data_IF_789413082059
#
_entry.id   IF_789413082059
#
_cell.length_a   1.000
_cell.length_b   1.000
_cell.length_c   1.000
_cell.angle_alpha   90.00
_cell.angle_beta   90.00
_cell.angle_gamma   90.00
#
_symmetry.space_group_name_H-M   'P 1'
#
loop_
_entity.id
_entity.type
_entity.pdbx_description
1 polymer ?
#
# COMPACT_ATOMS: atom_id res chain seq x y z
N UNK A 1 -37.36 105.10 -29.44
CA UNK A 1 -37.23 104.60 -27.95
C UNK A 1 -36.60 103.10 -28.51
N UNK A 2 -36.02 102.22 -27.96
CA UNK A 2 -35.78 100.63 -28.09
C UNK A 2 -35.46 99.77 -29.27
N UNK A 3 -34.70 98.94 -29.65
CA UNK A 3 -33.52 98.45 -28.54
C UNK A 3 -32.62 98.02 -29.12
N UNK A 4 -31.19 98.01 -28.18
CA UNK A 4 -29.95 96.87 -28.74
C UNK A 4 -29.84 95.88 -27.74
N UNK A 5 -30.94 95.76 -26.83
CA UNK A 5 -30.88 94.06 -26.04
C UNK A 5 -30.82 92.88 -26.41
N UNK A 6 -30.74 92.46 -27.97
CA UNK A 6 -30.56 91.16 -28.13
C UNK A 6 -29.70 90.57 -28.41
N UNK A 7 -28.82 91.45 -28.79
CA UNK A 7 -27.53 90.61 -29.01
C UNK A 7 -26.67 90.24 -27.90
N UNK A 8 -26.99 91.15 -26.55
CA UNK A 8 -25.89 90.31 -25.81
C UNK A 8 -26.38 88.95 -24.75
N UNK A 9 -28.07 88.93 -25.48
CA UNK A 9 -28.74 87.37 -24.91
C UNK A 9 -27.68 86.21 -25.42
N UNK A 10 -28.08 86.68 -26.86
CA UNK A 10 -27.67 85.59 -27.76
C UNK A 10 -26.15 85.43 -27.95
N UNK A 11 -25.16 86.08 -27.32
CA UNK A 11 -23.53 85.92 -26.74
C UNK A 11 -24.01 84.97 -25.95
N UNK A 12 -24.41 85.54 -24.64
CA UNK A 12 -24.88 84.62 -23.69
C UNK A 12 -24.73 82.91 -23.91
N UNK A 13 -26.56 82.96 -24.62
CA UNK A 13 -26.61 81.64 -25.43
C UNK A 13 -25.79 80.71 -25.54
N UNK A 14 -24.78 81.09 -26.91
CA UNK A 14 -24.01 80.76 -27.37
C UNK A 14 -22.66 80.38 -26.87
N UNK A 15 -22.36 81.11 -25.44
CA UNK A 15 -21.80 80.54 -25.14
C UNK A 15 -21.80 79.45 -23.98
N UNK A 16 -22.59 79.28 -23.60
CA UNK A 16 -23.60 78.45 -22.71
C UNK A 16 -24.04 76.81 -23.67
N UNK A 17 -23.77 76.93 -24.64
CA UNK A 17 -24.22 76.11 -25.98
C UNK A 17 -22.78 75.31 -25.71
N UNK A 18 -21.80 76.17 -26.37
CA UNK A 18 -20.11 75.70 -26.78
C UNK A 18 -19.94 74.97 -25.27
N UNK A 19 -20.21 75.46 -23.97
CA UNK A 19 -19.88 74.95 -22.83
C UNK A 19 -20.68 73.27 -22.71
N UNK A 20 -22.05 73.53 -22.82
CA UNK A 20 -22.49 72.43 -22.61
C UNK A 20 -21.90 71.14 -23.94
N UNK A 21 -21.65 71.37 -24.83
CA UNK A 21 -21.14 70.98 -25.77
C UNK A 21 -19.78 70.31 -25.27
N UNK A 22 -18.92 70.97 -24.86
CA UNK A 22 -17.49 70.68 -24.48
C UNK A 22 -17.33 69.33 -23.22
N UNK A 23 -18.42 70.12 -22.24
CA UNK A 23 -18.69 69.37 -21.18
C UNK A 23 -19.14 67.67 -21.75
N UNK A 24 -20.10 67.79 -22.75
CA UNK A 24 -20.60 66.48 -23.40
C UNK A 24 -19.45 65.44 -23.82
N UNK A 25 -18.25 66.52 -24.51
CA UNK A 25 -17.71 65.73 -25.27
C UNK A 25 -16.31 65.31 -24.58
N UNK A 26 -16.18 65.76 -23.31
CA UNK A 26 -15.33 65.24 -21.83
C UNK A 26 -16.02 63.65 -21.51
N UNK A 27 -17.28 64.13 -21.08
CA UNK A 27 -18.12 62.99 -20.61
C UNK A 27 -17.67 62.02 -21.20
N UNK A 28 -18.36 61.93 -22.49
CA UNK A 28 -17.64 60.87 -23.72
C UNK A 28 -16.50 60.28 -23.97
N UNK A 29 -15.76 60.98 -23.82
CA UNK A 29 -14.05 60.48 -23.81
C UNK A 29 -13.33 59.83 -22.91
N UNK A 30 -13.97 60.28 -21.32
CA UNK A 30 -13.53 59.95 -20.27
C UNK A 30 -14.12 57.98 -20.14
N UNK A 31 -15.67 58.40 -20.74
CA UNK A 31 -16.27 56.54 -20.50
C UNK A 31 -15.61 56.23 -21.70
N UNK A 32 -14.86 56.64 -23.31
CA UNK A 32 -14.45 55.87 -23.95
C UNK A 32 -12.91 55.04 -23.11
N UNK A 33 -12.37 55.68 -22.61
CA UNK A 33 -10.76 55.44 -22.11
C UNK A 33 -11.60 54.14 -20.81
N UNK A 34 -12.35 54.35 -20.16
CA UNK A 34 -12.98 53.53 -18.78
C UNK A 34 -13.57 52.20 -19.76
N UNK A 35 -13.50 52.48 -20.55
CA UNK A 35 -14.28 51.36 -21.39
C UNK A 35 -13.20 50.40 -22.24
N UNK A 36 -12.18 51.03 -22.56
CA UNK A 36 -11.04 50.70 -22.76
C UNK A 36 -9.94 49.98 -22.05
N UNK A 37 -9.82 50.86 -20.57
CA UNK A 37 -9.41 50.00 -19.30
C UNK A 37 -10.35 48.69 -19.12
N UNK A 38 -11.33 48.80 -18.89
CA UNK A 38 -12.42 47.78 -19.08
C UNK A 38 -11.80 46.28 -20.00
N UNK A 39 -11.72 46.75 -21.24
CA UNK A 39 -11.45 45.58 -22.25
C UNK A 39 -10.06 45.31 -21.82
N UNK A 40 -9.40 45.90 -21.39
CA UNK A 40 -7.60 45.43 -21.23
C UNK A 40 -7.59 44.98 -19.87
N UNK A 41 -8.58 45.22 -18.85
CA UNK A 41 -8.81 44.10 -17.47
C UNK A 41 -9.54 43.48 -17.77
N UNK A 42 -10.19 42.43 -19.23
CA UNK A 42 -10.91 41.47 -19.31
C UNK A 42 -9.72 40.33 -19.86
N UNK A 43 -8.45 40.90 -19.95
CA UNK A 43 -7.14 39.83 -20.78
C UNK A 43 -7.11 38.63 -19.33
N UNK A 44 -6.27 37.87 -19.88
CA UNK A 44 -5.42 36.68 -18.71
C UNK A 44 -4.38 37.85 -17.82
N UNK A 45 -4.57 37.53 -16.72
CA UNK A 45 -3.59 37.89 -15.95
C UNK A 45 -2.00 38.07 -16.04
N UNK A 46 -1.90 36.87 -16.43
CA UNK A 46 -0.62 37.05 -16.96
C UNK A 46 -0.02 37.58 -18.22
N UNK A 47 -0.79 38.50 -19.08
CA UNK A 47 -0.63 39.38 -20.29
C UNK A 47 -0.45 40.44 -19.20
N UNK A 48 -1.21 40.40 -18.50
CA UNK A 48 -1.25 42.19 -17.44
C UNK A 48 -0.17 42.58 -16.40
N UNK A 49 0.03 41.28 -16.23
CA UNK A 49 1.39 40.72 -15.36
C UNK A 49 2.83 41.61 -16.37
N UNK A 50 2.92 41.24 -17.57
CA UNK A 50 3.83 41.76 -18.55
C UNK A 50 3.93 42.72 -18.81
N UNK A 51 2.49 43.45 -19.34
CA UNK A 51 2.74 44.52 -19.84
C UNK A 51 1.40 45.42 -19.19
N UNK A 52 1.73 46.71 -18.18
CA UNK A 52 0.88 47.21 -17.18
C UNK A 52 0.37 48.57 -18.21
N UNK A 53 1.39 48.89 -18.88
CA UNK A 53 1.54 49.96 -19.71
C UNK A 53 0.53 50.86 -20.11
N UNK A 54 -0.24 49.93 -20.92
CA UNK A 54 -1.09 50.45 -22.02
C UNK A 54 -2.58 50.83 -20.24
N UNK A 55 -2.88 50.29 -19.78
CA UNK A 55 -3.72 50.54 -18.40
C UNK A 55 -3.30 51.68 -17.58
N UNK A 56 -2.10 51.97 -17.41
CA UNK A 56 -1.87 53.34 -16.86
C UNK A 56 -1.73 54.24 -17.25
N UNK A 57 -1.28 54.20 -18.72
CA UNK A 57 -1.16 55.02 -19.71
C UNK A 57 -2.45 55.56 -20.10
N UNK A 58 -3.48 55.06 -19.85
CA UNK A 58 -5.79 55.95 -19.80
C UNK A 58 -5.80 55.80 -18.60
N UNK A 59 -5.40 54.90 -17.59
CA UNK A 59 -5.74 55.56 -16.33
C UNK A 59 -5.16 56.76 -15.60
N UNK A 60 -3.86 57.56 -16.34
CA UNK A 60 -3.36 58.59 -15.82
C UNK A 60 -3.93 59.98 -16.77
N UNK A 61 -4.18 59.77 -17.98
CA UNK A 61 -5.39 60.48 -18.70
C UNK A 61 -6.38 61.04 -18.59
N UNK A 62 -7.35 59.98 -17.45
CA UNK A 62 -8.68 60.29 -16.71
C UNK A 62 -8.43 60.70 -15.20
N UNK A 63 -7.68 60.54 -14.88
CA UNK A 63 -7.33 60.51 -13.30
C UNK A 63 -7.95 61.44 -12.09
N UNK A 64 -7.81 62.94 -13.13
CA UNK A 64 -8.13 64.12 -12.36
C UNK A 64 -9.98 64.39 -12.58
N UNK A 65 -10.59 63.31 -13.36
CA UNK A 65 -11.75 62.90 -13.53
C UNK A 65 -12.58 62.28 -12.49
N UNK A 66 -11.86 61.62 -12.42
CA UNK A 66 -11.94 60.35 -11.53
C UNK A 66 -12.59 60.81 -9.98
N UNK A 67 -13.40 60.28 -9.47
CA UNK A 67 -13.51 60.08 -7.49
C UNK A 67 -12.66 59.38 -7.29
N UNK A 68 -12.27 59.73 -5.97
CA UNK A 68 -11.76 59.40 -4.93
C UNK A 68 -11.41 57.68 -5.17
N UNK A 69 -12.95 57.34 -4.71
CA UNK A 69 -13.17 56.00 -4.41
C UNK A 69 -12.34 55.32 -6.40
N UNK A 70 -12.96 55.45 -7.18
CA UNK A 70 -12.41 55.03 -8.45
C UNK A 70 -11.19 54.92 -8.39
N UNK A 71 -10.15 55.99 -7.93
CA UNK A 71 -8.61 56.26 -8.09
C UNK A 71 -8.49 54.82 -7.22
N UNK A 72 -8.92 54.56 -6.18
CA UNK A 72 -8.31 53.65 -5.11
C UNK A 72 -8.86 52.39 -5.72
N UNK A 73 -9.93 52.22 -6.05
CA UNK A 73 -10.05 50.69 -7.00
C UNK A 73 -9.30 50.71 -8.48
N UNK A 74 -8.93 51.15 -9.06
CA UNK A 74 -8.01 51.40 -10.16
C UNK A 74 -6.24 51.55 -10.12
N UNK A 75 -6.09 51.66 -9.20
CA UNK A 75 -4.54 52.05 -8.70
C UNK A 75 -3.66 50.83 -8.44
N UNK A 76 -4.60 49.79 -8.18
CA UNK A 76 -3.85 48.57 -8.27
C UNK A 76 -3.65 47.58 -9.23
N UNK A 77 -4.76 48.05 -10.24
CA UNK A 77 -4.82 47.62 -11.69
C UNK A 77 -3.89 48.23 -12.49
N UNK A 78 -3.87 49.09 -12.39
CA UNK A 78 -2.45 50.29 -13.08
C UNK A 78 -0.98 49.75 -12.48
N UNK A 79 -0.90 49.12 -11.85
CA UNK A 79 0.23 48.34 -11.08
C UNK A 79 0.16 47.11 -10.76
N UNK A 80 -0.21 46.44 -11.64
CA UNK A 80 -0.46 44.76 -11.45
C UNK A 80 0.44 44.02 -11.79
N UNK A 81 1.61 45.02 -12.34
CA UNK A 81 3.07 44.17 -12.74
C UNK A 81 3.87 44.41 -12.00
N UNK A 82 4.12 45.14 -10.69
CA UNK A 82 4.56 44.98 -9.33
C UNK A 82 4.34 43.58 -8.40
N UNK A 83 3.37 42.95 -9.01
CA UNK A 83 3.33 41.50 -8.16
C UNK A 83 4.08 40.26 -9.19
N UNK A 84 4.53 40.61 -10.40
CA UNK A 84 4.70 39.70 -11.29
C UNK A 84 5.58 38.62 -10.45
N UNK A 85 7.21 39.05 -10.20
CA UNK A 85 7.61 38.35 -9.54
C UNK A 85 7.46 37.03 -8.47
N UNK A 86 6.42 37.64 -7.60
CA UNK A 86 5.31 37.13 -6.47
C UNK A 86 4.53 35.70 -6.89
N UNK A 87 4.04 36.29 -8.47
CA UNK A 87 2.92 35.25 -8.63
C UNK A 87 4.09 33.86 -9.54
N UNK A 88 5.19 34.53 -9.79
CA UNK A 88 5.64 33.63 -10.66
C UNK A 88 6.65 32.30 -9.74
N UNK A 89 6.64 33.26 -8.52
CA UNK A 89 7.71 32.30 -7.55
C UNK A 89 6.19 31.56 -7.28
N UNK A 90 5.03 32.09 -7.27
CA UNK A 90 4.01 30.79 -6.59
C UNK A 90 3.96 30.09 -7.39
N UNK A 91 3.88 30.24 -9.11
CA UNK A 91 3.49 29.39 -9.97
C UNK A 91 4.80 28.10 -10.14
N UNK A 92 5.88 28.40 -9.35
CA UNK A 92 6.84 27.85 -9.62
C UNK A 92 6.94 26.73 -8.14
N UNK A 93 6.01 27.57 -6.94
CA UNK A 93 5.72 26.44 -5.99
C UNK A 93 4.72 25.70 -6.06
N UNK A 94 3.59 25.98 -7.16
CA UNK A 94 2.78 24.84 -7.37
C UNK A 94 3.16 23.83 -8.38
N UNK A 95 3.96 24.30 -9.34
CA UNK A 95 4.42 23.03 -9.76
C UNK A 95 5.44 22.24 -9.02
N UNK A 96 6.08 22.55 -8.16
CA UNK A 96 7.45 22.07 -7.32
C UNK A 96 6.20 20.98 -6.16
N UNK A 97 5.36 21.75 -5.80
CA UNK A 97 4.35 20.63 -5.02
C UNK A 97 3.66 19.33 -5.57
N UNK A 98 3.33 19.72 -7.12
CA UNK A 98 2.64 19.24 -7.96
C UNK A 98 3.85 17.80 -7.97
N UNK A 99 5.06 17.97 -8.48
CA UNK A 99 5.85 16.96 -9.03
C UNK A 99 6.30 16.48 -8.16
N UNK A 100 6.45 16.91 -6.90
CA UNK A 100 6.90 15.98 -5.33
C UNK A 100 5.68 14.71 -4.58
N UNK A 101 4.45 15.28 -5.11
CA UNK A 101 3.15 14.74 -4.43
C UNK A 101 2.87 13.69 -5.86
N UNK A 102 3.46 14.15 -7.09
CA UNK A 102 3.25 12.79 -7.93
C UNK A 102 4.45 11.93 -7.88
N UNK A 103 5.50 11.92 -7.59
CA UNK A 103 6.73 11.22 -6.91
C UNK A 103 6.69 10.53 -5.79
N UNK A 104 5.89 11.33 -4.71
CA UNK A 104 5.39 10.34 -3.88
C UNK A 104 4.31 9.33 -4.07
N UNK A 105 3.16 9.40 -4.26
CA UNK A 105 2.46 8.35 -5.05
C UNK A 105 3.09 7.70 -5.49
N UNK A 106 4.11 7.86 -6.65
CA UNK A 106 4.65 6.43 -7.50
C UNK A 106 5.92 5.96 -6.88
N UNK A 107 6.56 6.59 -5.86
CA UNK A 107 6.81 5.77 -4.44
C UNK A 107 6.48 4.63 -3.81
N UNK A 108 5.39 5.47 -3.41
CA UNK A 108 4.12 4.35 -2.65
C UNK A 108 3.55 3.31 -3.65
N UNK A 109 3.05 3.21 -5.05
CA UNK A 109 2.97 2.59 -5.93
C UNK A 109 3.51 1.72 -5.39
N UNK A 110 5.44 1.68 -6.20
CA UNK A 110 5.90 1.12 -6.47
C UNK A 110 6.16 0.14 -5.33
N UNK A 111 6.16 0.34 -3.86
CA UNK A 111 6.42 -0.03 -2.54
C UNK A 111 5.28 -1.20 -2.80
N UNK A 112 3.92 -0.56 -2.97
CA UNK A 112 3.04 -1.62 -2.95
C UNK A 112 3.06 -2.97 -3.79
N UNK A 113 3.60 -2.44 -5.27
CA UNK A 113 4.00 -4.01 -5.81
C UNK A 113 5.09 -4.29 -5.41
N UNK A 114 6.19 -4.22 -4.86
CA UNK A 114 6.49 -4.61 -4.30
C UNK A 114 6.55 -5.83 -2.87
N UNK A 115 5.51 -4.76 -2.28
CA UNK A 115 5.07 -6.38 -1.06
C UNK A 115 4.36 -7.44 -1.48
N UNK A 116 3.14 -6.60 -2.47
CA UNK A 116 2.40 -7.74 -2.68
C UNK A 116 3.23 -9.12 -3.29
N UNK A 117 3.99 -8.49 -4.49
CA UNK A 117 5.02 -10.04 -5.20
C UNK A 117 5.78 -10.61 -3.80
N UNK A 118 6.09 -9.85 -2.16
CA UNK A 118 6.91 -11.05 -1.88
C UNK A 118 5.82 -11.70 -0.83
N UNK A 119 4.18 -10.87 -0.19
CA UNK A 119 3.19 -11.51 0.03
C UNK A 119 2.75 -12.71 -0.77
N UNK A 120 3.00 -12.33 -2.50
CA UNK A 120 2.55 -14.22 -3.06
C UNK A 120 3.70 -15.21 -3.09
N UNK A 121 4.79 -14.44 -2.76
CA UNK A 121 6.02 -15.37 -2.51
C UNK A 121 5.67 -16.61 -1.39
N UNK A 122 5.51 -15.90 -0.45
CA UNK A 122 4.97 -16.01 1.32
C UNK A 122 4.50 -17.03 1.37
N UNK A 123 2.89 -16.66 0.39
CA UNK A 123 2.14 -17.73 0.62
C UNK A 123 2.68 -19.52 -0.52
N UNK A 124 3.60 -18.71 -1.42
CA UNK A 124 3.96 -20.68 -1.93
C UNK A 124 4.55 -20.97 -1.36
N UNK A 125 4.85 -20.22 -0.25
CA UNK A 125 6.70 -21.22 0.89
C UNK A 125 5.31 -21.28 1.76
N UNK A 126 4.22 -21.07 2.47
CA UNK A 126 3.40 -21.70 2.96
C UNK A 126 2.85 -22.52 2.34
N UNK A 127 2.18 -22.82 1.57
CA UNK A 127 1.95 -24.01 0.75
C UNK A 127 2.72 -25.43 0.86
N UNK A 128 4.44 -24.75 0.25
CA UNK A 128 5.14 -26.18 0.50
C UNK A 128 5.37 -26.45 2.04
N UNK A 129 5.32 -25.97 2.95
CA UNK A 129 5.73 -26.24 3.84
C UNK A 129 4.25 -27.05 4.68
N UNK A 130 2.90 -26.58 4.67
CA UNK A 130 1.87 -26.87 4.81
C UNK A 130 1.76 -28.49 3.96
N UNK A 131 2.10 -28.82 2.88
CA UNK A 131 2.29 -29.89 2.05
C UNK A 131 3.26 -30.77 2.85
N UNK A 132 4.44 -30.28 3.69
CA UNK A 132 5.93 -31.09 3.88
C UNK A 132 5.37 -31.92 5.34
N UNK A 133 4.37 -31.02 5.96
CA UNK A 133 3.30 -30.85 7.46
C UNK A 133 2.42 -32.22 7.17
N UNK A 134 1.62 -32.59 5.95
CA UNK A 134 1.00 -33.09 5.81
C UNK A 134 1.47 -34.69 5.35
N UNK A 135 2.61 -34.99 4.81
CA UNK A 135 3.38 -35.54 4.50
C UNK A 135 3.96 -36.70 5.73
N UNK A 136 4.53 -35.76 6.56
CA UNK A 136 5.01 -35.79 8.09
C UNK A 136 4.41 -36.64 8.94
N UNK A 137 2.59 -35.78 9.23
CA UNK A 137 1.23 -36.58 9.65
C UNK A 137 1.52 -38.08 9.32
N UNK A 138 1.23 -37.92 8.08
CA UNK A 138 1.11 -39.35 7.48
C UNK A 138 1.42 -40.21 7.80
N UNK A 139 3.49 -39.93 7.59
CA UNK A 139 4.48 -40.83 7.96
C UNK A 139 3.62 -41.32 9.89
N UNK A 140 3.96 -40.52 10.59
CA UNK A 140 3.35 -40.51 11.91
C UNK A 140 2.13 -41.64 12.24
N UNK A 141 1.01 -41.15 11.60
CA UNK A 141 -0.01 -42.29 11.40
C UNK A 141 0.11 -43.82 10.92
N UNK A 142 1.17 -43.71 9.96
CA UNK A 142 1.12 -45.21 9.37
C UNK A 142 1.92 -45.73 10.56
N UNK A 143 3.16 -45.09 11.71
CA UNK A 143 3.95 -45.72 12.41
C UNK A 143 3.49 -46.12 13.29
N UNK A 144 2.16 -44.94 13.96
CA UNK A 144 1.41 -45.86 15.07
C UNK A 144 0.51 -47.09 15.07
N UNK A 145 0.11 -47.23 13.80
CA UNK A 145 -0.58 -48.36 13.67
C UNK A 145 -0.49 -49.44 13.15
N UNK A 146 1.46 -49.36 12.80
CA UNK A 146 2.66 -50.56 12.87
C UNK A 146 3.14 -50.82 14.26
N UNK A 147 3.13 -49.83 15.21
CA UNK A 147 3.44 -50.17 16.79
C UNK A 147 2.51 -50.41 17.01
N UNK A 148 1.18 -50.40 17.07
CA UNK A 148 0.39 -50.75 17.52
C UNK A 148 -0.15 -52.06 17.02
N UNK A 149 0.08 -52.70 15.75
CA UNK A 149 0.39 -54.52 15.38
C UNK A 149 1.28 -55.26 15.69
N UNK A 150 2.57 -54.28 16.03
CA UNK A 150 3.98 -55.23 16.11
C UNK A 150 3.19 -55.73 17.67
N UNK A 151 2.66 -54.41 18.87
CA UNK A 151 2.32 -54.92 20.00
C UNK A 151 1.60 -56.05 19.97
N UNK A 152 0.50 -56.26 19.23
CA UNK A 152 -0.68 -57.58 19.16
C UNK A 152 0.26 -58.66 18.66
N UNK A 153 1.09 -58.88 17.88
CA UNK A 153 1.89 -59.93 17.53
C UNK A 153 3.05 -60.57 18.69
N UNK A 154 3.54 -59.19 19.12
CA UNK A 154 4.17 -59.64 20.37
C UNK A 154 3.48 -60.16 21.33
N UNK A 155 2.21 -59.75 21.61
CA UNK A 155 1.28 -60.85 23.08
C UNK A 155 1.05 -61.85 22.49
N UNK A 156 0.67 -61.71 21.36
CA UNK A 156 -0.01 -63.16 20.65
C UNK A 156 1.23 -64.00 21.16
N UNK A 157 2.23 -64.15 20.92
CA UNK A 157 4.17 -64.38 20.80
C UNK A 157 3.84 -64.95 22.03
N UNK A 158 4.54 -63.87 22.67
CA UNK A 158 4.18 -64.47 24.02
C UNK A 158 3.25 -65.44 25.08
N UNK A 159 2.01 -65.24 24.34
CA UNK A 159 0.99 -66.03 24.83
C UNK A 159 1.37 -67.39 24.57
N UNK A 160 1.44 -67.39 23.62
CA UNK A 160 1.88 -68.81 22.65
C UNK A 160 3.17 -69.63 23.33
N UNK A 161 4.53 -68.51 23.54
CA UNK A 161 5.67 -69.50 24.05
C UNK A 161 4.89 -69.79 25.75
N UNK A 162 3.62 -68.99 26.51
CA UNK A 162 3.53 -69.50 27.36
C UNK A 162 2.96 -70.49 27.56
N UNK A 163 2.02 -70.93 26.56
CA UNK A 163 1.37 -71.96 26.83
C UNK A 163 2.16 -73.57 26.24
N UNK A 164 3.03 -72.80 25.44
CA UNK A 164 3.94 -74.45 25.20
C UNK A 164 4.78 -74.80 26.18
N UNK A 165 5.27 -73.36 26.97
CA UNK A 165 6.22 -73.63 28.10
C UNK A 165 5.16 -74.71 29.44
N UNK A 166 3.78 -74.65 29.36
CA UNK A 166 3.05 -75.12 30.07
C UNK A 166 2.50 -76.22 29.83
N UNK A 167 2.86 -76.91 28.36
CA UNK A 167 2.38 -78.28 27.56
C UNK A 167 4.00 -78.88 27.59
N UNK A 168 4.57 -78.31 28.16
CA UNK A 168 6.68 -79.19 28.25
C UNK A 168 5.84 -80.02 29.75
N UNK A 169 5.67 -81.48 29.47
CA UNK A 169 5.30 -82.39 30.73
C UNK A 169 6.41 -81.88 31.56
N UNK A 170 6.55 -81.90 32.80
CA UNK A 170 7.56 -81.67 33.39
C UNK A 170 8.12 -83.69 33.60
N UNK A 171 9.43 -84.21 32.93
CA UNK A 171 9.51 -85.46 32.96
C UNK A 171 9.86 -85.92 34.36
N UNK A 172 8.85 -86.87 34.45
CA UNK A 172 8.39 -87.94 35.89
C UNK A 172 9.48 -89.13 35.87
N UNK A 173 10.13 -88.55 37.17
CA UNK A 173 11.52 -89.03 37.69
C UNK A 173 12.04 -88.69 38.31
N UNK A 174 13.23 -89.21 39.18
CA UNK A 174 14.16 -88.63 39.85
C UNK A 174 15.82 -89.20 39.13
N UNK A 175 16.44 -87.90 38.74
CA UNK A 175 18.18 -88.45 38.40
C UNK A 175 18.45 -89.40 39.23
N UNK A 176 17.93 -89.37 40.38
CA UNK A 176 18.60 -90.73 41.39
C UNK A 176 18.02 -91.87 40.85
N UNK A 177 16.44 -92.12 40.65
CA UNK A 177 15.51 -93.41 40.10
C UNK A 177 16.55 -94.24 39.14
N UNK A 178 16.41 -92.83 38.07
CA UNK A 178 17.00 -93.18 36.82
C UNK A 178 18.16 -93.63 36.93
N UNK A 179 19.83 -93.22 37.58
CA UNK A 179 21.00 -93.56 37.72
C UNK A 179 21.07 -94.74 38.48
N UNK A 180 20.10 -94.75 39.66
CA UNK A 180 20.11 -96.54 40.39
C UNK A 180 19.32 -97.35 39.24
N UNK A 181 18.79 -97.21 38.61
CA UNK A 181 18.05 -98.24 37.35
C UNK A 181 18.84 -98.68 36.79
N UNK A 182 20.23 -97.51 35.85
CA UNK A 182 21.27 -97.85 35.34
C UNK A 182 22.56 -98.76 36.02
N UNK A 183 22.64 -98.20 37.16
CA UNK A 183 23.43 -99.09 37.70
C UNK A 183 23.23 -100.28 38.28
N UNK A 184 21.83 -100.85 38.48
CA UNK A 184 21.45 -102.27 38.49
C UNK A 184 21.50 -102.76 37.42
N UNK A 185 20.72 -102.77 35.99
CA UNK A 185 21.44 -103.21 34.68
C UNK A 185 23.17 -103.09 34.44
N UNK A 186 23.61 -102.82 34.86
CA UNK A 186 25.58 -102.49 35.10
C UNK A 186 25.76 -103.72 35.52
N UNK A 187 25.45 -104.08 36.98
CA UNK A 187 25.68 -105.17 37.75
C UNK A 187 24.70 -106.31 37.62
N UNK A 188 23.58 -106.40 36.90
CA UNK A 188 23.39 -107.40 36.21
C UNK A 188 24.09 -107.94 35.25
N UNK A 189 23.87 -106.85 34.01
CA UNK A 189 25.63 -107.13 33.24
C UNK A 189 26.67 -107.83 33.66
N UNK A 190 27.17 -107.28 34.25
CA UNK A 190 28.79 -107.99 34.96
C UNK A 190 28.47 -109.15 35.77
N UNK A 191 27.28 -109.46 36.50
CA UNK A 191 27.41 -110.91 36.50
C UNK A 191 26.88 -111.53 35.90
N UNK A 192 26.48 -111.50 34.85
CA UNK A 192 26.20 -112.60 33.60
C UNK A 192 27.71 -112.74 32.91
N UNK A 193 28.47 -111.71 32.81
CA UNK A 193 29.52 -111.93 31.92
C UNK A 193 30.65 -112.54 32.95
N UNK A 194 30.60 -112.21 34.35
CA UNK A 194 31.26 -113.25 35.39
C UNK A 194 30.87 -114.56 35.45
N UNK A 195 29.49 -114.89 35.11
CA UNK A 195 29.34 -116.03 35.30
C UNK A 195 29.17 -117.06 33.80
N UNK A 196 29.44 -116.56 32.77
CA UNK A 196 29.50 -117.18 31.74
C UNK A 196 31.26 -117.41 31.35
N UNK A 197 32.21 -116.21 32.41
CA UNK A 197 33.79 -116.38 32.08
C UNK A 197 33.59 -117.68 32.95
N UNK A 198 33.22 -117.77 34.25
CA UNK A 198 33.88 -119.22 34.58
C UNK A 198 32.63 -120.12 34.62
N UNK A 199 32.36 -120.31 33.38
CA UNK A 199 31.85 -121.77 32.55
C UNK A 199 33.02 -122.27 31.55
N UNK A 200 33.61 -121.31 31.01
CA UNK A 200 34.49 -121.74 30.34
C UNK A 200 36.07 -121.85 30.80
#
# INVERSE_FOLDING_TARGET
MQSPRITADEEILRTILNRKESLQRNHLDIKDKLSAILHLLRQDTSVLLEDAEPIQKLFRQIRTHLTDELIELLTPAAFIELHYSQVQEAKKCIASRQANHQAAIQLDTTRLKTLETERDQLILELDLVNKAIAVAQDKMNSYTSAIQENKKELMAFVNQARNQHQQINKVSGSDEEDFQLIVNIDNIRLRAIHAIEKAL
#
